data_IF_259243834057
#
_entry.id   IF_259243834057
#
_cell.length_a   1.000
_cell.length_b   1.000
_cell.length_c   1.000
_cell.angle_alpha   90.00
_cell.angle_beta   90.00
_cell.angle_gamma   90.00
#
_symmetry.space_group_name_H-M   'P 1'
#
loop_
_entity.id
_entity.type
_entity.pdbx_description
1 polymer ?
#
# COMPACT_ATOMS: atom_id res chain seq x y z
N UNK A 1 3.45 34.31 21.44
CA UNK A 1 3.72 34.47 22.54
C UNK A 1 4.68 33.18 23.46
N UNK A 2 5.73 33.53 23.80
CA UNK A 2 7.28 32.60 23.68
C UNK A 2 7.15 32.30 25.59
N UNK A 3 7.03 30.97 25.81
CA UNK A 3 7.61 30.48 26.65
C UNK A 3 8.19 29.01 27.05
N UNK A 4 9.59 28.87 27.08
CA UNK A 4 10.51 28.07 27.76
C UNK A 4 10.76 28.20 28.75
N UNK A 5 11.25 27.06 29.70
CA UNK A 5 10.98 26.73 30.92
C UNK A 5 12.11 25.56 30.98
N UNK A 6 13.50 25.36 31.50
CA UNK A 6 14.66 24.68 31.02
C UNK A 6 14.32 23.29 32.67
N UNK A 7 14.96 22.33 31.90
CA UNK A 7 15.34 21.71 33.05
C UNK A 7 16.43 21.04 34.34
N UNK A 8 16.23 20.47 35.25
CA UNK A 8 17.29 20.27 36.21
C UNK A 8 17.02 19.05 36.71
N UNK A 9 18.06 18.46 37.72
CA UNK A 9 18.62 16.77 37.26
C UNK A 9 18.59 16.47 38.50
N UNK A 10 19.09 15.09 37.73
CA UNK A 10 19.84 13.76 39.23
C UNK A 10 19.04 12.20 39.83
N UNK A 11 19.91 11.55 39.05
CA UNK A 11 19.97 10.36 39.93
C UNK A 11 19.06 9.04 40.73
N UNK A 12 19.03 7.98 40.21
CA UNK A 12 18.68 6.79 40.83
C UNK A 12 18.76 6.13 42.11
N UNK A 13 18.49 4.84 42.28
CA UNK A 13 19.34 3.75 42.08
C UNK A 13 18.80 2.10 41.55
N UNK A 14 19.81 1.35 41.20
CA UNK A 14 20.24 0.70 40.36
C UNK A 14 19.39 -0.66 41.06
N UNK A 15 18.71 -2.10 40.61
CA UNK A 15 18.42 -2.94 40.94
C UNK A 15 18.80 -4.10 39.32
N UNK A 16 19.65 -4.96 39.35
CA UNK A 16 19.75 -5.99 38.93
C UNK A 16 18.90 -7.32 39.13
N UNK A 17 18.50 -7.99 37.83
CA UNK A 17 18.57 -9.79 37.21
C UNK A 17 16.80 -9.53 37.42
N UNK A 18 16.76 -10.20 36.18
CA UNK A 18 16.16 -11.53 35.49
C UNK A 18 16.62 -11.34 34.18
N UNK A 19 17.35 -13.00 33.83
CA UNK A 19 17.26 -13.87 32.66
C UNK A 19 16.09 -14.78 32.08
N UNK A 20 15.10 -14.69 31.56
CA UNK A 20 14.73 -15.55 31.05
C UNK A 20 13.10 -15.04 30.11
N UNK A 21 13.03 -16.31 28.76
CA UNK A 21 11.87 -16.23 28.43
C UNK A 21 12.07 -15.20 26.81
N UNK A 22 12.84 -16.00 25.95
CA UNK A 22 11.96 -16.19 24.89
C UNK A 22 10.76 -16.97 24.73
N UNK A 23 8.88 -16.25 24.72
CA UNK A 23 8.36 -16.64 24.60
C UNK A 23 7.66 -16.10 23.28
N UNK A 24 7.33 -16.95 22.42
CA UNK A 24 6.78 -16.47 20.81
C UNK A 24 5.32 -15.68 21.48
N UNK A 25 5.29 -15.36 20.39
CA UNK A 25 4.30 -14.63 19.73
C UNK A 25 3.00 -15.49 19.84
N UNK A 26 2.42 -15.20 21.04
CA UNK A 26 1.17 -16.05 21.44
C UNK A 26 -0.27 -15.42 20.53
N UNK A 27 -0.53 -16.08 19.36
CA UNK A 27 -1.76 -15.84 19.25
C UNK A 27 -3.08 -16.19 20.40
N UNK A 28 -3.51 -15.00 20.62
CA UNK A 28 -5.19 -14.93 21.43
C UNK A 28 -5.37 -16.33 20.72
N UNK A 29 -5.64 -17.11 21.85
CA UNK A 29 -6.65 -18.43 21.39
C UNK A 29 -8.16 -18.50 21.33
N UNK A 30 -8.57 -17.13 21.41
CA UNK A 30 -10.29 -16.58 21.58
C UNK A 30 -10.55 -16.93 20.69
N UNK A 31 -9.91 -17.26 19.01
CA UNK A 31 -10.24 -16.95 17.85
C UNK A 31 -10.81 -18.26 17.46
N UNK A 32 -10.34 -19.19 17.90
CA UNK A 32 -10.71 -21.22 17.69
C UNK A 32 -12.27 -21.57 17.92
N UNK A 33 -12.72 -21.27 19.03
CA UNK A 33 -14.08 -21.62 19.48
C UNK A 33 -15.06 -21.65 18.68
N UNK A 34 -15.10 -19.88 17.69
CA UNK A 34 -16.52 -19.73 16.84
C UNK A 34 -16.55 -20.36 15.47
N UNK A 35 -15.21 -21.11 15.08
CA UNK A 35 -15.70 -21.90 13.87
C UNK A 35 -15.92 -23.24 13.91
N UNK A 36 -17.08 -23.54 14.63
CA UNK A 36 -18.01 -24.59 14.37
C UNK A 36 -18.42 -24.70 13.57
N UNK A 37 -18.24 -25.21 12.03
CA UNK A 37 -19.79 -24.84 10.35
C UNK A 37 -21.12 -25.39 11.69
N UNK A 38 -21.80 -24.60 11.69
CA UNK A 38 -23.01 -24.96 11.91
C UNK A 38 -23.43 -25.86 10.47
N UNK A 39 -24.34 -27.05 11.41
CA UNK A 39 -24.45 -28.26 10.00
C UNK A 39 -25.08 -27.71 8.83
N UNK A 40 -25.01 -27.85 8.15
CA UNK A 40 -25.87 -27.18 6.50
C UNK A 40 -27.08 -27.03 7.30
N UNK A 41 -27.72 -26.04 6.76
CA UNK A 41 -28.74 -25.51 6.85
C UNK A 41 -29.57 -25.99 5.89
N UNK A 42 -30.45 -27.06 5.61
CA UNK A 42 -31.13 -27.63 4.22
C UNK A 42 -31.87 -26.47 3.51
N UNK A 43 -30.98 -25.35 2.97
CA UNK A 43 -31.45 -24.78 1.57
C UNK A 43 -31.94 -25.40 0.35
N UNK A 44 -33.20 -26.18 0.58
CA UNK A 44 -33.50 -26.51 -0.76
C UNK A 44 -33.77 -25.44 -1.53
N UNK A 45 -33.04 -24.46 -1.31
CA UNK A 45 -33.46 -23.55 -2.76
C UNK A 45 -32.80 -24.33 -3.98
N UNK A 46 -34.56 -25.52 -4.95
CA UNK A 46 -34.18 -25.58 -6.02
C UNK A 46 -33.83 -24.59 -6.88
N UNK A 47 -32.97 -23.81 -7.13
CA UNK A 47 -32.78 -23.23 -8.30
C UNK A 47 -33.06 -23.29 -9.71
N UNK A 48 -33.20 -22.57 -10.37
CA UNK A 48 -33.32 -23.66 -11.90
C UNK A 48 -32.61 -24.19 -12.31
N UNK A 49 -33.28 -25.59 -13.42
CA UNK A 49 -32.34 -26.44 -13.72
C UNK A 49 -31.24 -25.87 -14.48
N UNK A 50 -29.24 -26.54 -14.46
CA UNK A 50 -28.60 -25.57 -14.93
C UNK A 50 -28.87 -26.01 -16.66
N UNK A 51 -28.66 -24.85 -17.41
CA UNK A 51 -28.25 -24.13 -18.67
C UNK A 51 -27.24 -25.08 -19.25
N UNK A 52 -26.88 -25.43 -20.67
CA UNK A 52 -26.13 -26.40 -21.38
C UNK A 52 -24.68 -25.94 -20.62
N UNK A 53 -24.76 -24.12 -21.38
CA UNK A 53 -23.56 -23.69 -20.69
C UNK A 53 -23.05 -23.27 -19.58
N UNK A 54 -23.84 -23.85 -18.36
CA UNK A 54 -23.51 -24.33 -16.81
C UNK A 54 -22.80 -25.59 -16.71
N UNK A 55 -23.63 -26.61 -17.07
CA UNK A 55 -23.23 -28.17 -17.47
C UNK A 55 -21.52 -28.04 -17.96
N UNK A 56 -21.54 -27.42 -19.11
CA UNK A 56 -20.04 -27.15 -19.83
C UNK A 56 -18.93 -26.27 -19.09
N UNK A 57 -19.68 -25.67 -18.34
CA UNK A 57 -18.47 -24.90 -17.64
C UNK A 57 -18.36 -25.48 -16.30
N UNK A 58 -19.12 -25.71 -15.63
CA UNK A 58 -18.64 -26.97 -14.28
C UNK A 58 -18.27 -28.25 -14.43
N UNK A 59 -18.65 -28.92 -15.78
CA UNK A 59 -17.08 -30.09 -16.39
C UNK A 59 -15.86 -29.40 -16.54
N UNK A 60 -15.76 -28.35 -17.23
CA UNK A 60 -14.22 -27.76 -17.66
C UNK A 60 -13.92 -27.67 -16.37
N UNK A 61 -14.26 -27.02 -15.06
CA UNK A 61 -13.89 -26.82 -14.14
C UNK A 61 -13.61 -27.92 -13.14
N UNK A 62 -14.26 -29.27 -13.20
CA UNK A 62 -13.79 -30.22 -12.56
C UNK A 62 -12.50 -31.06 -13.13
N UNK A 63 -12.41 -30.67 -14.20
CA UNK A 63 -11.29 -31.02 -15.31
C UNK A 63 -10.11 -30.59 -14.63
N UNK A 64 -10.35 -29.06 -14.85
CA UNK A 64 -8.74 -28.32 -14.25
C UNK A 64 -8.94 -28.63 -13.13
N UNK A 65 -9.58 -28.81 -12.30
CA UNK A 65 -9.66 -28.87 -10.56
C UNK A 65 -8.68 -30.27 -10.04
N UNK A 66 -8.51 -31.24 -10.92
CA UNK A 66 -8.46 -32.56 -11.22
C UNK A 66 -6.44 -32.30 -11.13
N UNK A 67 -6.33 -33.21 -10.31
CA UNK A 67 -4.60 -33.13 -10.04
C UNK A 67 -3.95 -33.83 -10.67
N UNK A 68 -4.57 -34.75 -11.88
CA UNK A 68 -4.58 -35.87 -13.02
C UNK A 68 -4.27 -35.03 -14.39
N UNK A 69 -5.49 -34.46 -14.44
CA UNK A 69 -5.50 -33.02 -15.42
C UNK A 69 -3.92 -31.99 -15.44
N UNK A 70 -3.87 -31.60 -14.38
CA UNK A 70 -3.40 -30.99 -13.82
C UNK A 70 -1.60 -31.04 -14.58
N UNK A 71 -1.14 -32.26 -13.54
CA UNK A 71 0.13 -33.32 -14.43
C UNK A 71 -0.12 -33.73 -15.65
N UNK A 72 -0.91 -34.02 -16.46
CA UNK A 72 -1.06 -34.02 -17.99
C UNK A 72 -0.31 -32.93 -18.59
N UNK A 73 -1.46 -32.15 -18.25
CA UNK A 73 -1.46 -30.70 -18.66
C UNK A 73 0.21 -29.85 -18.90
N UNK A 74 0.44 -29.75 -17.66
CA UNK A 74 2.38 -29.68 -17.10
C UNK A 74 3.18 -30.25 -18.32
N UNK A 75 2.51 -31.62 -18.43
CA UNK A 75 3.79 -32.44 -19.56
C UNK A 75 3.37 -32.36 -21.15
N UNK A 76 2.18 -32.11 -21.36
CA UNK A 76 1.94 -31.79 -22.78
C UNK A 76 2.21 -30.61 -23.26
N UNK A 77 3.59 -30.39 -24.29
CA UNK A 77 4.64 -29.16 -24.72
C UNK A 77 3.40 -28.01 -25.18
N UNK A 78 2.14 -28.39 -25.86
CA UNK A 78 1.55 -27.33 -25.77
C UNK A 78 0.01 -26.57 -25.01
N UNK A 79 -0.27 -27.02 -23.75
CA UNK A 79 -0.82 -27.09 -22.77
C UNK A 79 -0.07 -26.51 -21.51
N UNK A 80 1.33 -26.87 -21.65
CA UNK A 80 2.15 -26.63 -20.49
C UNK A 80 2.94 -25.55 -20.47
N UNK A 81 2.62 -24.49 -21.21
CA UNK A 81 2.70 -22.73 -20.94
C UNK A 81 1.42 -22.28 -20.40
N UNK A 82 0.46 -22.71 -20.30
CA UNK A 82 -0.78 -22.66 -19.53
C UNK A 82 -0.70 -22.31 -18.33
N UNK A 83 -0.70 -23.98 -18.51
CA UNK A 83 -0.40 -24.45 -17.01
C UNK A 83 0.34 -23.72 -16.18
N UNK A 84 1.60 -24.11 -16.49
CA UNK A 84 2.74 -22.76 -15.97
C UNK A 84 2.27 -21.52 -15.68
N UNK A 85 2.09 -21.22 -16.10
CA UNK A 85 1.51 -19.33 -16.22
C UNK A 85 0.30 -18.92 -15.10
N UNK A 86 -0.46 -20.49 -15.33
CA UNK A 86 -1.66 -20.57 -13.81
C UNK A 86 -1.36 -20.69 -12.81
N UNK A 87 -0.05 -21.77 -12.62
CA UNK A 87 0.64 -21.61 -11.60
C UNK A 87 1.10 -20.80 -10.98
N UNK A 88 2.03 -19.83 -11.89
CA UNK A 88 3.13 -19.09 -11.81
C UNK A 88 2.28 -17.89 -11.17
N UNK A 89 0.75 -17.36 -11.70
CA UNK A 89 -0.61 -16.30 -11.21
C UNK A 89 -1.04 -16.72 -9.62
N UNK A 90 -1.00 -17.74 -9.74
CA UNK A 90 -1.13 -18.54 -8.52
C UNK A 90 -0.47 -18.45 -7.11
N UNK A 91 0.66 -18.98 -7.24
CA UNK A 91 2.15 -18.22 -6.26
C UNK A 91 2.32 -16.61 -6.03
N UNK A 92 2.08 -16.00 -6.80
CA UNK A 92 2.00 -14.15 -7.42
C UNK A 92 0.91 -13.74 -6.40
N UNK A 93 -0.52 -14.60 -6.99
CA UNK A 93 -1.13 -14.18 -5.87
C UNK A 93 -0.99 -14.82 -4.27
N UNK A 94 -0.66 -15.70 -4.03
CA UNK A 94 -0.09 -16.47 -2.61
C UNK A 94 1.06 -15.68 -2.03
N UNK A 95 1.70 -14.83 -2.90
CA UNK A 95 3.07 -14.08 -2.72
C UNK A 95 2.96 -12.43 -2.31
N UNK A 96 2.03 -12.17 -3.36
CA UNK A 96 1.35 -10.56 -2.83
C UNK A 96 1.66 -9.53 -2.34
N UNK A 97 0.54 -10.43 -0.86
CA UNK A 97 1.00 -9.43 0.59
C UNK A 97 2.42 -9.32 0.66
N UNK A 98 3.07 -10.48 0.92
CA UNK A 98 4.93 -10.36 0.96
C UNK A 98 5.44 -9.40 -0.40
N UNK A 99 4.99 -9.47 -1.18
CA UNK A 99 5.93 -7.89 -2.45
C UNK A 99 5.16 -6.71 -1.94
N UNK A 100 3.97 -6.88 -1.26
CA UNK A 100 3.83 -5.23 -1.30
C UNK A 100 4.53 -4.80 0.42
N UNK A 101 4.68 -5.72 1.44
CA UNK A 101 5.10 -5.57 2.60
C UNK A 101 7.02 -5.30 2.31
N UNK A 102 7.63 -6.16 1.52
CA UNK A 102 8.98 -5.69 1.24
C UNK A 102 9.26 -4.17 0.61
N UNK A 103 8.45 -4.00 -0.24
CA UNK A 103 8.22 -2.08 -0.70
C UNK A 103 8.19 -1.66 0.01
N UNK A 104 6.77 -1.57 0.93
CA UNK A 104 6.63 -1.00 2.37
C UNK A 104 7.85 -1.12 3.35
N UNK A 105 8.53 -1.81 3.73
CA UNK A 105 9.82 -2.06 4.50
C UNK A 105 10.81 -1.17 3.21
N UNK A 106 10.97 -1.36 2.49
CA UNK A 106 12.34 -0.52 1.62
C UNK A 106 12.02 0.76 1.71
N UNK A 107 10.50 1.32 1.88
CA UNK A 107 10.15 2.82 1.67
C UNK A 107 10.11 3.45 3.02
N UNK A 108 9.84 2.71 4.12
CA UNK A 108 10.08 3.34 5.27
C UNK A 108 11.61 3.05 6.29
N UNK A 109 12.31 2.23 5.22
CA UNK A 109 13.83 2.30 5.90
C UNK A 109 14.86 3.22 5.02
N UNK A 110 13.79 4.03 3.98
CA UNK A 110 14.19 4.80 3.48
C UNK A 110 15.67 4.22 2.18
N UNK A 111 15.60 2.87 2.12
CA UNK A 111 16.39 2.23 1.17
C UNK A 111 16.49 3.19 -0.07
N UNK A 112 16.17 3.19 -0.99
CA UNK A 112 15.99 3.86 -2.50
C UNK A 112 16.99 5.03 -2.32
N UNK A 113 16.48 5.97 -1.26
CA UNK A 113 17.71 7.84 -1.24
C UNK A 113 18.82 7.10 -0.72
N UNK A 114 19.13 6.19 0.16
CA UNK A 114 20.18 5.50 0.77
C UNK A 114 21.27 5.01 -0.51
N UNK A 115 20.42 4.51 -1.13
CA UNK A 115 21.51 4.09 -2.51
C UNK A 115 21.81 4.87 -3.86
N UNK A 116 20.81 5.99 -3.69
CA UNK A 116 20.51 7.52 -4.47
C UNK A 116 22.21 7.70 -4.93
N UNK A 117 23.07 7.47 -4.11
CA UNK A 117 24.47 8.02 -4.10
C UNK A 117 25.13 6.82 -4.91
N UNK A 118 25.19 5.67 -4.54
CA UNK A 118 25.67 5.04 -5.33
C UNK A 118 25.84 3.54 -4.87
N UNK A 119 26.08 2.32 -4.72
CA UNK A 119 26.34 1.00 -4.37
C UNK A 119 26.69 0.79 -2.93
N UNK A 120 26.26 0.64 -2.39
CA UNK A 120 26.49 -0.11 -0.54
C UNK A 120 26.54 -1.31 -0.36
N UNK A 121 27.80 -1.96 0.76
CA UNK A 121 27.97 -3.58 0.93
C UNK A 121 26.18 -3.83 2.01
N UNK A 122 26.40 -4.86 2.30
CA UNK A 122 25.05 -5.47 2.73
C UNK A 122 25.27 -4.88 4.38
N UNK A 123 26.62 -4.64 4.75
CA UNK A 123 27.08 -4.51 6.50
C UNK A 123 26.59 -2.94 6.69
N UNK A 124 26.78 -1.77 5.82
CA UNK A 124 26.57 -0.18 5.99
C UNK A 124 24.68 -0.24 5.93
N UNK A 125 24.32 -1.37 4.73
CA UNK A 125 23.24 -0.97 5.05
C UNK A 125 22.59 -1.07 5.76
N UNK A 126 22.48 -2.54 7.10
CA UNK A 126 22.39 -3.44 8.38
C UNK A 126 22.24 -2.17 8.97
N UNK A 127 23.87 -1.57 9.22
CA UNK A 127 24.03 -0.41 10.37
C UNK A 127 23.20 0.61 10.25
N UNK A 128 22.82 1.43 9.17
CA UNK A 128 21.95 2.36 8.62
C UNK A 128 20.75 2.47 8.69
N UNK A 129 20.18 1.04 8.70
CA UNK A 129 18.68 0.54 8.94
C UNK A 129 18.67 0.30 10.32
N UNK A 130 19.71 -0.01 11.18
CA UNK A 130 19.79 -0.95 12.42
C UNK A 130 18.51 -1.91 12.61
N UNK A 131 19.52 -2.99 11.45
CA UNK A 131 19.12 -4.46 11.19
C UNK A 131 20.23 -5.16 11.85
N UNK A 132 20.02 -6.68 12.20
CA UNK A 132 20.50 -7.89 11.84
C UNK A 132 21.31 -8.00 10.73
N UNK A 133 22.85 -8.27 10.38
CA UNK A 133 23.07 -8.07 8.96
C UNK A 133 22.09 -9.42 8.08
N UNK A 134 21.98 -10.49 8.49
CA UNK A 134 21.12 -11.95 8.27
C UNK A 134 19.89 -10.97 7.91
N UNK A 135 19.02 -10.16 8.24
CA UNK A 135 17.74 -9.42 8.22
C UNK A 135 17.50 -8.59 7.59
N UNK A 136 18.64 -8.42 7.32
CA UNK A 136 18.67 -6.52 6.34
C UNK A 136 19.14 -7.28 4.71
N UNK A 137 20.37 -8.51 4.48
CA UNK A 137 20.40 -9.37 3.73
C UNK A 137 19.26 -10.34 2.94
N UNK A 138 18.14 -10.37 3.75
CA UNK A 138 16.83 -11.03 3.69
C UNK A 138 15.78 -9.94 2.98
N UNK A 139 16.21 -8.69 3.33
CA UNK A 139 15.38 -7.67 2.56
C UNK A 139 16.06 -7.40 1.44
N UNK A 140 16.85 -7.54 1.47
CA UNK A 140 17.94 -7.08 0.12
C UNK A 140 17.55 -8.17 -1.09
N UNK A 141 17.38 -9.07 -0.39
CA UNK A 141 17.63 -10.03 -1.59
C UNK A 141 15.93 -10.03 -2.38
N UNK A 142 14.97 -10.10 -1.01
CA UNK A 142 13.38 -10.24 -1.63
C UNK A 142 13.33 -8.97 -2.63
N UNK A 143 13.84 -7.71 -2.12
CA UNK A 143 13.82 -6.20 -2.71
C UNK A 143 14.35 -6.76 -4.32
N UNK A 144 15.57 -7.03 -4.59
CA UNK A 144 15.99 -7.30 -5.31
C UNK A 144 15.17 -8.22 -6.13
N UNK A 145 14.71 -9.37 -6.02
CA UNK A 145 13.91 -10.20 -6.63
C UNK A 145 12.33 -9.69 -6.90
N UNK A 146 12.54 -8.47 -6.66
CA UNK A 146 11.07 -7.72 -7.23
C UNK A 146 11.53 -6.05 -7.92
N UNK A 147 12.86 -6.46 -8.61
CA UNK A 147 13.67 -5.15 -9.34
C UNK A 147 14.00 -3.98 -8.96
N UNK A 148 13.69 -3.80 -7.74
CA UNK A 148 13.65 -2.54 -7.01
C UNK A 148 15.24 -2.29 -6.62
N UNK A 149 15.69 -3.21 -6.46
CA UNK A 149 17.53 -2.92 -6.41
C UNK A 149 18.02 -4.08 -7.22
N UNK A 150 19.70 -4.31 -7.19
CA UNK A 150 20.09 -5.08 -7.68
C UNK A 150 21.89 -5.44 -6.75
N UNK A 151 22.11 -6.65 -6.73
CA UNK A 151 23.12 -7.47 -6.65
C UNK A 151 24.36 -7.00 -7.50
N UNK A 152 25.08 -6.63 -7.13
CA UNK A 152 26.86 -6.57 -7.92
C UNK A 152 27.68 -7.87 -7.94
N UNK A 153 28.32 -7.69 -8.77
CA UNK A 153 29.06 -8.92 -9.07
C UNK A 153 30.33 -8.78 -7.76
N UNK A 154 30.43 -7.70 -7.25
CA UNK A 154 31.40 -7.34 -5.79
C UNK A 154 30.69 -7.59 -4.38
N UNK A 155 29.42 -7.92 -4.74
CA UNK A 155 28.85 -8.29 -3.59
C UNK A 155 27.68 -7.24 -3.08
N UNK A 156 28.04 -5.46 -3.71
CA UNK A 156 27.04 -4.38 -2.99
C UNK A 156 25.71 -4.85 -3.91
N UNK A 157 24.98 -3.79 -2.80
CA UNK A 157 23.49 -3.56 -4.10
C UNK A 157 23.55 -1.94 -4.08
N UNK A 158 22.59 -1.93 -5.95
CA UNK A 158 22.60 -0.68 -6.49
C UNK A 158 20.94 -0.68 -6.35
N UNK A 159 20.93 0.76 -7.01
CA UNK A 159 19.20 1.24 -6.77
C UNK A 159 19.26 -0.23 -8.43
N UNK A 160 17.78 -0.04 -9.14
CA UNK A 160 16.91 -0.56 -10.18
C UNK A 160 16.50 -0.14 -10.37
N UNK A 161 15.90 0.14 -11.89
CA UNK A 161 15.12 1.15 -12.72
C UNK A 161 14.00 1.28 -11.84
N UNK A 162 13.07 -0.18 -11.65
CA UNK A 162 11.86 0.16 -10.70
C UNK A 162 11.90 0.82 -9.37
N UNK A 163 13.02 0.74 -8.60
CA UNK A 163 13.27 2.04 -7.65
C UNK A 163 13.98 2.84 -7.52
N UNK A 164 14.64 3.13 -8.49
CA UNK A 164 15.07 4.51 -9.26
C UNK A 164 13.76 5.57 -9.47
N UNK A 165 12.26 4.87 -10.47
CA UNK A 165 11.31 5.39 -10.23
C UNK A 165 10.61 5.52 -9.46
N UNK A 166 10.67 5.10 -8.11
CA UNK A 166 10.02 5.53 -6.77
C UNK A 166 10.35 6.73 -6.54
N UNK A 167 11.89 6.93 -6.70
CA UNK A 167 12.80 8.59 -5.85
C UNK A 167 11.98 9.37 -6.70
N UNK A 168 11.61 9.29 -8.36
CA UNK A 168 11.17 10.44 -8.67
C UNK A 168 9.45 10.67 -8.70
N UNK A 169 8.81 9.94 -7.97
CA UNK A 169 7.39 9.92 -7.79
C UNK A 169 7.30 9.59 -6.24
N UNK A 170 7.75 11.26 -5.25
CA UNK A 170 7.21 11.01 -3.98
C UNK A 170 6.05 10.78 -3.71
N UNK A 171 4.81 11.05 -4.26
CA UNK A 171 3.54 10.46 -3.80
C UNK A 171 3.22 9.10 -3.71
N UNK A 172 3.83 8.50 -4.68
CA UNK A 172 3.89 6.94 -4.92
C UNK A 172 4.59 6.41 -3.49
N UNK A 173 5.45 6.60 -3.15
CA UNK A 173 6.33 6.72 -1.69
C UNK A 173 5.07 6.91 -0.55
N UNK A 174 4.75 8.29 -0.50
CA UNK A 174 3.56 8.43 0.68
C UNK A 174 2.55 7.44 0.38
N UNK A 175 1.78 7.35 -0.55
CA UNK A 175 0.60 6.18 -1.02
C UNK A 175 1.49 5.12 -0.36
N UNK A 176 2.26 4.29 -0.93
CA UNK A 176 2.87 2.96 -0.08
C UNK A 176 3.19 3.19 1.58
N UNK A 177 3.67 4.41 1.98
CA UNK A 177 3.45 4.33 3.75
C UNK A 177 2.40 4.63 4.41
N UNK A 178 1.62 4.70 3.34
CA UNK A 178 -0.12 5.14 3.84
C UNK A 178 -1.18 3.54 3.88
N UNK A 179 -0.49 2.81 3.22
CA UNK A 179 -0.84 1.44 3.17
C UNK A 179 -1.08 0.96 4.77
N UNK A 180 0.25 0.97 5.65
CA UNK A 180 0.03 0.62 6.90
C UNK A 180 -1.81 0.83 7.43
N UNK A 181 -2.15 1.67 7.50
CA UNK A 181 -3.83 1.80 7.75
C UNK A 181 -4.61 0.29 7.34
N UNK A 182 -4.24 0.42 5.92
CA UNK A 182 -5.50 -0.34 5.15
C UNK A 182 -4.72 -1.99 5.87
N UNK A 183 -3.64 -2.10 5.90
CA UNK A 183 -2.81 -3.44 6.70
C UNK A 183 -3.36 -3.89 7.44
N UNK A 184 -3.63 -3.02 8.56
CA UNK A 184 -4.27 -3.40 9.89
C UNK A 184 -5.90 -3.62 9.85
N UNK A 185 -6.37 -2.51 8.61
CA UNK A 185 -7.86 -3.05 8.47
C UNK A 185 -8.28 -4.91 8.17
N UNK A 186 -6.95 -4.88 6.88
CA UNK A 186 -7.13 -5.81 6.48
C UNK A 186 -6.45 -7.38 7.29
N UNK A 187 -6.16 -7.20 8.58
CA UNK A 187 -5.50 -8.11 9.32
C UNK A 187 -6.86 -9.76 9.17
N UNK A 188 -8.42 -9.12 9.19
CA UNK A 188 -8.98 -9.91 9.01
C UNK A 188 -10.27 -9.60 8.44
N UNK A 189 -10.11 -9.76 6.75
CA UNK A 189 -10.69 -9.55 5.27
C UNK A 189 -12.08 -9.73 5.61
N UNK A 190 -12.03 -11.10 6.09
CA UNK A 190 -13.85 -12.05 6.15
C UNK A 190 -14.69 -11.66 7.61
N UNK A 191 -14.11 -11.17 8.68
CA UNK A 191 -14.63 -10.01 9.65
C UNK A 191 -14.99 -8.73 8.67
N UNK A 192 -13.96 -8.06 8.35
CA UNK A 192 -14.48 -6.46 7.26
C UNK A 192 -15.13 -7.51 6.68
N UNK A 193 -15.51 -7.67 5.71
CA UNK A 193 -16.41 -7.93 4.66
C UNK A 193 -17.99 -8.19 5.33
N UNK A 194 -17.91 -8.40 6.63
CA UNK A 194 -19.42 -8.50 7.05
C UNK A 194 -19.48 -7.76 7.94
N UNK A 195 -19.03 -6.84 7.90
CA UNK A 195 -19.30 -5.87 9.00
C UNK A 195 -18.68 -5.89 10.79
N UNK A 196 -18.10 -6.59 11.26
CA UNK A 196 -17.79 -6.98 12.58
C UNK A 196 -17.01 -5.92 13.09
N UNK A 197 -15.77 -5.33 12.20
CA UNK A 197 -15.52 -4.38 12.83
C UNK A 197 -15.84 -3.23 12.75
N UNK A 198 -15.99 -2.39 13.76
CA UNK A 198 -16.19 -1.04 14.03
C UNK A 198 -16.02 0.16 12.88
N UNK A 199 -15.46 1.16 13.01
CA UNK A 199 -15.27 2.11 11.94
C UNK A 199 -13.66 1.64 12.03
N UNK A 200 -13.12 1.54 10.64
CA UNK A 200 -11.82 1.07 10.19
C UNK A 200 -11.10 2.38 10.35
N UNK A 201 -9.63 2.10 10.42
CA UNK A 201 -8.59 3.32 10.97
C UNK A 201 -8.66 3.78 9.46
N UNK A 202 -8.68 3.35 8.27
CA UNK A 202 -8.60 4.04 6.70
C UNK A 202 -10.25 4.62 6.86
N UNK A 203 -11.24 4.34 7.24
CA UNK A 203 -12.49 5.64 7.45
C UNK A 203 -12.43 6.24 8.08
N UNK A 204 -11.74 6.34 9.58
CA UNK A 204 -11.29 7.24 10.53
C UNK A 204 -10.67 8.12 9.53
N UNK A 205 -9.27 8.29 8.92
CA UNK A 205 -8.87 8.74 8.52
C UNK A 205 -9.68 9.24 6.93
N UNK A 206 -10.72 9.21 7.00
CA UNK A 206 -11.60 9.64 5.18
C UNK A 206 -12.37 9.92 5.62
N UNK A 207 -12.79 11.11 6.73
CA UNK A 207 -14.11 11.74 7.18
C UNK A 207 -14.73 12.45 6.01
N UNK A 208 -14.50 12.32 4.82
CA UNK A 208 -14.86 13.29 3.78
C UNK A 208 -16.61 12.48 3.16
N UNK A 209 -16.04 10.87 3.19
CA UNK A 209 -16.89 9.89 2.53
C UNK A 209 -18.09 9.84 3.53
N UNK A 210 -17.77 9.68 5.31
CA UNK A 210 -18.82 8.94 5.82
C UNK A 210 -19.23 10.02 6.67
N UNK A 211 -18.68 11.50 7.13
CA UNK A 211 -19.91 12.29 7.99
C UNK A 211 -20.61 12.99 7.20
N UNK A 212 -21.97 13.15 8.02
CA UNK A 212 -22.61 14.34 7.34
C UNK A 212 -22.35 15.46 8.71
N UNK A 213 -21.15 15.87 9.08
CA UNK A 213 -20.90 16.54 9.69
C UNK A 213 -19.41 16.98 9.67
N UNK A 214 -18.93 17.93 8.43
CA UNK A 214 -17.30 17.70 8.34
C UNK A 214 -16.30 18.70 9.22
N UNK A 215 -17.06 18.83 10.84
CA UNK A 215 -16.63 20.25 11.26
C UNK A 215 -15.91 19.40 12.42
N UNK A 216 -15.71 18.34 12.49
CA UNK A 216 -14.97 17.05 13.79
C UNK A 216 -14.40 16.16 13.52
N UNK A 217 -13.17 16.24 12.27
CA UNK A 217 -12.19 15.35 12.09
C UNK A 217 -10.97 15.96 12.51
N UNK A 218 -10.19 15.26 13.14
CA UNK A 218 -9.07 16.05 13.86
C UNK A 218 -7.70 16.60 12.95
N UNK A 219 -7.77 17.78 13.13
CA UNK A 219 -7.32 18.64 11.39
C UNK A 219 -5.98 17.92 11.53
N UNK A 220 -5.33 16.96 12.06
CA UNK A 220 -3.98 16.30 11.81
C UNK A 220 -3.79 15.21 11.17
N UNK A 221 -4.88 14.26 11.05
CA UNK A 221 -5.33 13.39 10.17
C UNK A 221 -5.95 13.82 8.86
N UNK A 222 -6.59 14.85 8.80
CA UNK A 222 -7.07 15.47 7.44
C UNK A 222 -5.95 15.97 6.62
N UNK A 223 -4.18 16.79 7.23
CA UNK A 223 -3.33 17.13 7.14
C UNK A 223 -2.24 15.90 6.21
N UNK A 224 -2.30 14.66 6.73
CA UNK A 224 -1.41 13.83 5.95
C UNK A 224 -2.21 13.26 5.14
N UNK A 225 -3.65 13.09 4.59
CA UNK A 225 -4.46 12.76 3.57
C UNK A 225 -4.13 14.19 2.30
N UNK A 226 -4.29 15.24 2.96
CA UNK A 226 -4.64 16.39 1.94
C UNK A 226 -2.97 16.49 0.99
N UNK A 227 -1.94 16.08 1.72
CA UNK A 227 -0.44 16.66 1.58
C UNK A 227 -0.31 14.89 0.58
N UNK A 228 -1.08 14.12 0.87
CA UNK A 228 -0.84 12.63 -0.24
C UNK A 228 -1.29 12.66 -1.59
N UNK A 229 -2.88 13.40 -1.17
CA UNK A 229 -3.59 13.49 -2.78
C UNK A 229 -3.30 14.93 -3.22
N UNK A 230 -2.43 15.68 -2.76
CA UNK A 230 -2.36 17.16 -3.46
C UNK A 230 -0.50 16.63 -4.36
N UNK A 231 0.17 16.04 -3.00
CA UNK A 231 1.75 15.49 -4.19
C UNK A 231 1.17 13.95 -5.29
N UNK A 232 0.07 13.46 -5.34
CA UNK A 232 -0.44 12.81 -6.53
C UNK A 232 -1.12 13.39 -7.22
N UNK A 233 -1.95 14.57 -7.13
CA UNK A 233 -2.22 15.10 -8.13
C UNK A 233 -1.40 16.12 -8.73
N UNK A 234 -0.43 16.75 -8.61
CA UNK A 234 0.61 17.61 -8.85
C UNK A 234 1.31 16.87 -10.75
N UNK A 235 1.11 15.23 -10.33
CA UNK A 235 1.71 14.42 -11.44
C UNK A 235 0.52 14.18 -12.57
N UNK A 236 -0.58 13.90 -11.96
CA UNK A 236 -2.06 13.84 -13.00
C UNK A 236 -1.88 15.41 -13.36
N UNK A 237 -1.80 16.14 -12.94
CA UNK A 237 -1.85 17.60 -13.01
C UNK A 237 -1.32 17.80 -14.35
N UNK A 238 -0.05 18.08 -14.79
CA UNK A 238 0.69 17.70 -15.50
C UNK A 238 0.74 16.95 -16.70
N UNK A 239 0.03 15.56 -16.94
CA UNK A 239 -0.26 15.12 -17.65
C UNK A 239 -1.42 15.43 -18.39
N UNK A 240 -2.10 15.95 -17.66
CA UNK A 240 -3.46 16.55 -18.04
C UNK A 240 -3.50 17.74 -18.79
N UNK A 241 -2.32 18.44 -18.76
CA UNK A 241 -2.24 19.88 -19.20
C UNK A 241 -1.53 19.88 -20.64
N UNK A 242 -0.64 18.45 -20.08
CA UNK A 242 0.47 17.79 -21.44
C UNK A 242 -1.08 17.90 -22.58
N UNK A 243 -2.11 16.71 -22.21
CA UNK A 243 -3.07 16.05 -23.06
C UNK A 243 -3.95 17.10 -23.91
N UNK A 244 -4.29 18.04 -22.77
CA UNK A 244 -4.98 19.47 -23.11
C UNK A 244 -4.62 20.85 -22.79
N UNK A 245 -4.48 21.67 -23.53
CA UNK A 245 -3.79 22.98 -23.53
C UNK A 245 -5.00 23.89 -23.53
N UNK A 246 -5.10 24.38 -22.17
CA UNK A 246 -5.30 25.60 -21.75
C UNK A 246 -5.68 27.02 -22.88
N UNK A 247 -4.61 27.17 -23.67
CA UNK A 247 -4.22 28.47 -24.19
C UNK A 247 -5.35 28.98 -24.96
N UNK A 248 -6.11 28.78 -25.36
CA UNK A 248 -7.99 29.39 -26.10
C UNK A 248 -8.44 29.77 -24.50
N UNK A 249 -8.22 29.48 -23.39
CA UNK A 249 -9.16 29.18 -22.42
C UNK A 249 -8.83 31.10 -21.59
N UNK A 250 -10.28 31.74 -21.41
CA UNK A 250 -9.69 32.93 -20.34
C UNK A 250 -9.73 33.05 -18.86
N UNK A 251 -11.07 31.42 -18.46
CA UNK A 251 -10.73 31.58 -17.07
C UNK A 251 -10.68 30.03 -17.20
N UNK A 252 -10.21 29.18 -16.11
CA UNK A 252 -10.18 28.13 -15.26
C UNK A 252 -10.83 27.66 -13.18
N UNK A 253 -12.03 27.57 -13.76
CA UNK A 253 -12.31 27.44 -12.39
C UNK A 253 -12.17 25.48 -12.15
N UNK A 254 -11.84 25.47 -10.96
CA UNK A 254 -11.40 24.19 -9.96
C UNK A 254 -12.04 24.17 -8.75
N UNK A 255 -12.81 22.75 -9.26
CA UNK A 255 -14.11 22.19 -8.29
C UNK A 255 -13.76 21.33 -7.78
N UNK A 256 -13.56 21.31 -5.91
CA UNK A 256 -13.30 20.36 -5.11
C UNK A 256 -11.42 20.36 -5.42
N UNK A 257 -11.03 22.14 -5.91
CA UNK A 257 -9.23 21.18 -6.22
C UNK A 257 -8.62 21.36 -5.22
N UNK A 258 -9.24 20.99 -4.18
CA UNK A 258 -8.05 21.11 -2.93
C UNK A 258 -7.32 22.27 -2.17
N UNK A 259 -6.51 21.41 -1.79
CA UNK A 259 -5.04 22.91 -1.46
C UNK A 259 -4.27 23.46 -2.83
N UNK A 260 -5.27 23.17 -3.92
CA UNK A 260 -5.13 24.07 -5.41
C UNK A 260 -3.77 23.99 -6.28
N UNK A 261 -3.19 22.40 -5.82
CA UNK A 261 -2.23 21.61 -6.50
C UNK A 261 -2.23 21.63 -8.03
N UNK A 262 -3.43 21.70 -8.99
CA UNK A 262 -3.91 21.76 -10.21
C UNK A 262 -3.82 23.27 -10.90
N UNK A 263 -4.57 24.23 -9.87
CA UNK A 263 -4.70 25.36 -10.82
C UNK A 263 -3.30 26.38 -10.26
N UNK A 264 -2.02 25.59 -9.70
CA UNK A 264 -0.85 26.47 -9.56
C UNK A 264 0.00 26.06 -10.99
N UNK A 265 -0.15 24.68 -10.93
CA UNK A 265 0.12 23.97 -12.19
C UNK A 265 -0.27 24.51 -13.71
N UNK A 266 -1.67 24.51 -13.68
CA UNK A 266 -2.12 25.21 -14.46
C UNK A 266 -1.35 27.03 -14.87
N UNK A 267 -1.56 27.66 -13.71
CA UNK A 267 -0.88 28.97 -13.49
C UNK A 267 0.64 29.23 -14.10
N UNK A 268 1.16 28.18 -13.86
CA UNK A 268 2.84 28.44 -14.32
C UNK A 268 2.89 27.80 -16.03
N UNK A 269 1.90 27.49 -16.67
CA UNK A 269 2.22 27.13 -17.98
C UNK A 269 1.34 28.30 -18.63
N UNK A 270 0.09 28.67 -18.23
CA UNK A 270 -0.67 29.78 -18.81
C UNK A 270 -1.16 30.63 -18.21
N UNK A 271 0.36 31.67 -17.71
CA UNK A 271 0.23 32.93 -17.09
C UNK A 271 -0.89 34.11 -17.12
N UNK A 272 -1.48 33.99 -18.44
CA UNK A 272 -2.69 34.70 -19.04
C UNK A 272 -4.21 34.03 -18.42
N UNK A 273 -3.86 32.59 -18.04
CA UNK A 273 -5.44 32.18 -17.34
C UNK A 273 -5.50 33.21 -15.97
N UNK A 274 -6.99 33.27 -15.95
CA UNK A 274 -7.95 33.72 -14.90
C UNK A 274 -8.74 32.50 -14.08
N UNK A 275 -7.46 32.22 -12.46
CA UNK A 275 -7.80 31.09 -12.11
C UNK A 275 -8.90 31.13 -10.96
N UNK A 276 -9.36 30.07 -10.93
CA UNK A 276 -10.18 30.24 -9.24
C UNK A 276 -10.77 28.53 -8.74
N UNK A 277 -10.40 28.60 -7.36
CA UNK A 277 -10.64 27.29 -6.80
C UNK A 277 -11.95 27.52 -6.13
N UNK A 278 -12.93 26.42 -6.06
CA UNK A 278 -13.58 26.44 -4.88
C UNK A 278 -13.51 25.01 -4.53
N UNK A 279 -13.59 25.18 -2.82
CA UNK A 279 -13.89 24.11 -2.28
C UNK A 279 -14.42 23.71 -1.02
N UNK A 280 -14.45 23.13 -0.05
CA UNK A 280 -14.90 23.42 1.50
C UNK A 280 -14.29 24.15 2.18
N UNK A 281 -14.94 25.05 3.08
CA UNK A 281 -13.90 26.36 3.77
C UNK A 281 -12.99 25.92 4.73
N UNK A 282 -12.58 24.79 4.93
CA UNK A 282 -11.87 24.55 5.52
C UNK A 282 -10.45 23.86 5.05
N UNK A 283 -10.87 23.41 3.71
CA UNK A 283 -9.62 23.45 2.82
C UNK A 283 -9.04 24.47 1.65
N UNK A 284 -9.71 25.00 1.64
CA UNK A 284 -9.66 26.63 1.04
C UNK A 284 -9.01 27.17 1.74
N UNK A 285 -9.38 27.04 2.92
CA UNK A 285 -8.39 28.22 3.68
C UNK A 285 -6.92 27.92 4.06
N UNK A 286 -6.65 26.37 3.65
CA UNK A 286 -5.00 26.07 2.62
C UNK A 286 -5.00 26.18 2.12
N UNK A 287 -5.14 26.84 1.23
CA UNK A 287 -5.06 27.27 -0.39
C UNK A 287 -5.00 28.84 -0.63
N UNK A 288 -4.74 29.16 0.38
CA UNK A 288 -4.21 30.62 0.67
C UNK A 288 -2.97 30.81 1.01
#
# INVERSE_FOLDING_TARGET
>A
MLSEVDAGPVAGPLVQGERDSVRGVTFPDDARSSLQPSPPGRLHARGPRPTLRERFRAFRIARVASPAFQRWAAGFPLTRRIAQRNTRALFDLCAGFTYSQVLFACVRLDLFHTLRPGPLPTAVLAERFRLAPERAERLLKAAASLDLIARLPDGRWALADLGAALIGNPSVAAMIEHHAMLYADLADPVALLRGEPGPTRLSGYWPYAMAAEPDAAEADAVAGYSRLMAASQALIAEDVLDAYSLASHACLMDVGGGEGAFVTAAAARHPGLRLMLFDLPAVAARAE
#
